data_IF_719508234201
#
_entry.id   IF_719508234201
#
_cell.length_a   1.000
_cell.length_b   1.000
_cell.length_c   1.000
_cell.angle_alpha   90.00
_cell.angle_beta   90.00
_cell.angle_gamma   90.00
#
_symmetry.space_group_name_H-M   'P 1'
#
loop_
_entity.id
_entity.type
_entity.pdbx_description
1 polymer ?
#
# COMPACT_ATOMS: atom_id res chain seq x y z
N UNK A 1 -9.20 -6.84 26.90
CA UNK A 1 -10.37 -6.45 26.80
C UNK A 1 -11.68 -7.50 25.85
N UNK A 2 -12.54 -7.84 27.28
CA UNK A 2 -13.37 -9.05 27.01
C UNK A 2 -14.65 -8.57 26.15
N UNK A 3 -14.66 -9.59 25.30
CA UNK A 3 -16.43 -9.24 23.71
C UNK A 3 -17.37 -9.11 24.65
N UNK A 4 -17.68 -8.44 24.79
CA UNK A 4 -18.90 -8.77 25.74
C UNK A 4 -20.06 -9.56 24.92
N UNK A 5 -20.62 -10.52 25.09
CA UNK A 5 -21.50 -11.58 25.19
C UNK A 5 -22.13 -11.21 25.64
N UNK A 6 -23.80 -10.95 25.13
CA UNK A 6 -25.00 -10.58 25.37
C UNK A 6 -25.87 -12.17 25.60
N UNK A 7 -26.56 -12.65 26.73
CA UNK A 7 -27.41 -13.56 27.12
C UNK A 7 -29.08 -12.59 26.37
N UNK A 8 -29.97 -13.19 25.45
CA UNK A 8 -30.87 -13.06 24.58
C UNK A 8 -31.81 -14.24 24.98
N UNK A 9 -33.33 -14.59 25.40
CA UNK A 9 -34.13 -15.12 25.88
C UNK A 9 -34.90 -15.14 24.63
N UNK A 10 -34.87 -16.30 23.29
CA UNK A 10 -35.96 -16.70 22.67
C UNK A 10 -37.00 -17.74 22.57
N UNK A 11 -38.31 -17.02 22.48
CA UNK A 11 -39.26 -18.34 21.75
C UNK A 11 -39.23 -18.81 20.53
N UNK A 12 -38.77 -20.26 20.48
CA UNK A 12 -38.85 -20.80 18.76
C UNK A 12 -39.24 -21.87 18.43
N UNK A 13 -40.01 -22.04 18.51
CA UNK A 13 -41.58 -23.52 17.96
C UNK A 13 -41.47 -23.58 19.33
N UNK A 14 -42.18 -22.88 19.84
CA UNK A 14 -43.11 -22.91 21.56
C UNK A 14 -42.12 -23.29 22.49
N UNK A 15 -41.01 -23.54 22.48
CA UNK A 15 -39.47 -23.62 23.06
C UNK A 15 -38.75 -22.35 23.43
N UNK A 16 -38.47 -21.98 24.83
CA UNK A 16 -37.60 -20.92 24.90
C UNK A 16 -36.41 -21.30 25.41
N UNK A 17 -35.80 -20.83 24.30
CA UNK A 17 -34.46 -20.81 24.65
C UNK A 17 -33.32 -19.67 25.15
N UNK A 18 -32.28 -19.63 25.46
CA UNK A 18 -31.12 -19.18 25.81
C UNK A 18 -29.67 -18.82 24.35
N UNK A 19 -30.11 -17.79 24.41
CA UNK A 19 -28.75 -17.35 23.01
C UNK A 19 -27.95 -16.64 23.58
N UNK A 20 -26.46 -17.10 23.47
CA UNK A 20 -25.12 -16.26 23.68
C UNK A 20 -24.39 -15.79 22.50
N UNK A 21 -24.59 -14.35 22.48
CA UNK A 21 -23.74 -14.04 21.18
C UNK A 21 -23.42 -12.21 21.29
N UNK A 22 -22.36 -12.30 20.36
CA UNK A 22 -21.91 -10.73 20.63
C UNK A 22 -22.85 -9.83 19.73
N UNK A 23 -24.32 -9.88 19.11
CA UNK A 23 -24.54 -9.25 18.36
C UNK A 23 -26.02 -8.70 19.03
N UNK A 24 -26.43 -7.72 18.39
CA UNK A 24 -27.65 -6.85 18.75
C UNK A 24 -28.81 -7.86 19.18
N UNK A 25 -29.43 -7.61 20.35
CA UNK A 25 -30.10 -8.04 20.95
C UNK A 25 -31.77 -7.98 19.45
N UNK A 26 -31.82 -6.79 18.69
CA UNK A 26 -32.61 -6.93 17.58
C UNK A 26 -31.98 -7.94 16.60
N UNK A 27 -30.80 -7.70 16.26
CA UNK A 27 -30.64 -8.91 14.99
C UNK A 27 -30.86 -10.22 15.60
N UNK A 28 -30.81 -10.60 17.24
CA UNK A 28 -31.00 -12.40 17.48
C UNK A 28 -32.63 -12.26 17.63
N UNK A 29 -33.51 -10.92 17.87
CA UNK A 29 -35.16 -11.11 17.72
C UNK A 29 -35.24 -10.96 16.24
N UNK A 30 -34.54 -10.71 15.38
CA UNK A 30 -35.18 -10.95 13.83
C UNK A 30 -34.93 -11.85 13.27
N UNK A 31 -33.69 -12.83 13.47
CA UNK A 31 -33.14 -13.96 13.57
C UNK A 31 -34.00 -15.20 13.98
N UNK A 32 -34.72 -15.05 15.25
CA UNK A 32 -35.25 -15.96 15.87
C UNK A 32 -37.08 -16.01 15.39
N UNK A 33 -37.44 -14.89 14.64
CA UNK A 33 -38.86 -14.43 13.88
C UNK A 33 -39.01 -15.08 12.67
N UNK A 34 -37.56 -14.62 12.04
CA UNK A 34 -37.45 -15.80 10.97
C UNK A 34 -37.02 -17.09 10.76
N UNK A 35 -36.47 -17.98 12.09
CA UNK A 35 -36.81 -19.01 12.03
C UNK A 35 -37.84 -19.63 12.63
N UNK A 36 -38.67 -19.52 13.38
CA UNK A 36 -40.33 -19.44 13.42
C UNK A 36 -41.16 -19.61 12.40
N UNK A 37 -41.00 -18.24 11.22
CA UNK A 37 -41.14 -18.06 10.45
C UNK A 37 -41.23 -19.28 9.26
N UNK A 38 -39.69 -19.66 9.02
CA UNK A 38 -39.54 -20.93 8.09
C UNK A 38 -39.72 -22.53 8.53
N UNK A 39 -39.86 -22.38 9.97
CA UNK A 39 -40.72 -23.97 10.81
C UNK A 39 -42.25 -23.76 10.51
N UNK A 40 -43.15 -22.27 9.89
CA UNK A 40 -44.15 -21.87 10.49
C UNK A 40 -44.44 -22.48 8.88
N UNK A 41 -43.66 -21.98 8.03
CA UNK A 41 -44.10 -22.26 5.93
C UNK A 41 -43.78 -23.88 5.78
N UNK A 42 -42.89 -24.74 6.46
CA UNK A 42 -42.73 -25.81 6.56
C UNK A 42 -43.84 -26.95 7.23
N UNK A 43 -44.73 -26.42 8.35
CA UNK A 43 -45.89 -26.54 8.87
C UNK A 43 -46.95 -27.00 7.41
N UNK A 44 -47.54 -25.53 6.94
CA UNK A 44 -48.22 -25.41 5.79
C UNK A 44 -48.04 -26.61 4.74
N UNK A 45 -46.81 -26.43 4.27
CA UNK A 45 -46.26 -27.02 3.19
C UNK A 45 -46.04 -28.58 3.43
N UNK A 46 -45.55 -29.41 4.35
CA UNK A 46 -45.84 -30.31 4.89
C UNK A 46 -46.19 -30.69 6.77
N UNK A 47 -47.39 -31.10 6.61
CA UNK A 47 -48.19 -31.11 7.80
C UNK A 47 -48.02 -31.97 8.64
N UNK A 48 -47.41 -33.58 7.94
CA UNK A 48 -47.24 -34.36 8.52
C UNK A 48 -45.60 -35.29 9.35
N UNK A 49 -45.20 -33.59 8.92
CA UNK A 49 -43.54 -33.55 9.87
C UNK A 49 -44.07 -33.10 11.30
N UNK A 50 -43.39 -33.49 12.16
CA UNK A 50 -43.16 -32.78 13.67
C UNK A 50 -42.07 -31.73 13.43
N UNK A 51 -42.63 -30.96 14.38
CA UNK A 51 -41.69 -29.64 15.00
C UNK A 51 -40.13 -29.50 14.76
N UNK A 52 -39.83 -30.83 15.67
CA UNK A 52 -38.34 -31.39 15.64
C UNK A 52 -37.90 -30.97 13.93
N UNK A 53 -38.21 -32.31 13.07
CA UNK A 53 -38.51 -32.84 11.83
C UNK A 53 -38.13 -31.44 10.96
N UNK A 54 -39.66 -30.59 11.41
CA UNK A 54 -39.12 -29.06 10.82
C UNK A 54 -38.09 -28.54 11.00
N UNK A 55 -37.97 -28.08 11.89
CA UNK A 55 -36.61 -27.55 12.78
C UNK A 55 -34.99 -28.19 12.01
N UNK A 56 -35.32 -29.50 11.86
CA UNK A 56 -34.21 -30.10 11.22
C UNK A 56 -33.51 -29.63 9.86
N UNK A 57 -35.03 -29.17 9.49
CA UNK A 57 -34.90 -29.56 7.90
C UNK A 57 -34.57 -27.80 7.41
N UNK A 58 -35.00 -26.71 8.36
CA UNK A 58 -34.80 -25.44 8.58
C UNK A 58 -33.56 -25.42 8.64
N UNK A 59 -32.49 -26.00 9.72
CA UNK A 59 -30.93 -25.63 10.11
C UNK A 59 -30.75 -26.60 8.58
N UNK A 60 -30.57 -27.62 8.27
CA UNK A 60 -29.63 -27.97 6.86
C UNK A 60 -29.99 -26.78 5.72
N UNK A 61 -31.32 -26.45 5.39
CA UNK A 61 -31.41 -25.66 4.49
C UNK A 61 -30.53 -24.18 4.77
N UNK A 62 -30.64 -23.69 6.11
CA UNK A 62 -29.59 -22.63 6.61
C UNK A 62 -28.44 -23.00 6.49
N UNK A 63 -27.67 -23.57 6.75
CA UNK A 63 -26.42 -24.14 5.98
C UNK A 63 -26.35 -24.12 4.75
N UNK A 64 -27.02 -24.92 3.94
CA UNK A 64 -26.72 -24.98 2.30
C UNK A 64 -26.77 -23.68 2.21
N UNK A 65 -27.84 -22.85 2.05
CA UNK A 65 -27.42 -21.38 1.90
C UNK A 65 -26.09 -20.34 2.14
N UNK A 66 -25.86 -20.84 3.55
CA UNK A 66 -24.59 -20.15 4.32
C UNK A 66 -23.36 -20.64 3.28
N UNK A 67 -23.17 -21.51 3.29
CA UNK A 67 -22.25 -22.39 2.30
C UNK A 67 -22.34 -21.49 1.06
N UNK A 68 -24.05 -21.66 0.31
CA UNK A 68 -23.46 -21.31 -1.14
C UNK A 68 -23.30 -19.65 -1.21
N UNK A 69 -23.59 -18.71 -0.42
CA UNK A 69 -23.23 -17.11 -0.26
C UNK A 69 -21.97 -17.11 0.34
N UNK A 70 -21.45 -18.32 0.52
CA UNK A 70 -19.83 -18.28 1.45
C UNK A 70 -19.14 -18.27 -0.11
N UNK A 71 -19.30 -19.16 -0.96
CA UNK A 71 -18.81 -19.43 -2.05
C UNK A 71 -19.11 -17.93 -3.04
N UNK A 72 -20.30 -17.87 -3.42
CA UNK A 72 -20.49 -16.44 -4.09
C UNK A 72 -19.82 -15.00 -3.43
N UNK A 73 -19.54 -14.93 -2.61
CA UNK A 73 -18.88 -13.72 -1.54
C UNK A 73 -17.09 -13.97 -1.83
N UNK A 74 -17.09 -15.08 -1.50
CA UNK A 74 -14.94 -15.47 -2.22
C UNK A 74 -14.95 -15.44 -3.64
N UNK A 75 -16.15 -15.66 -4.29
CA UNK A 75 -16.52 -15.28 -6.42
C UNK A 75 -16.14 -14.09 -6.40
N UNK A 76 -16.91 -12.92 -6.30
CA UNK A 76 -17.11 -11.68 -5.88
C UNK A 76 -15.67 -11.19 -5.25
N UNK A 77 -15.05 -11.38 -4.40
CA UNK A 77 -13.73 -10.80 -3.81
C UNK A 77 -13.05 -11.15 -4.87
N UNK A 78 -13.06 -12.25 -5.48
CA UNK A 78 -11.90 -13.22 -6.15
C UNK A 78 -12.06 -12.06 -7.99
N UNK A 79 -13.05 -11.75 -8.15
CA UNK A 79 -13.46 -10.68 -8.80
C UNK A 79 -12.85 -8.97 -8.65
N UNK A 80 -13.08 -8.64 -7.48
CA UNK A 80 -12.56 -7.23 -7.27
C UNK A 80 -11.52 -7.14 -7.10
N UNK A 81 -10.84 -8.24 -6.35
CA UNK A 81 -9.11 -8.25 -6.16
C UNK A 81 -8.60 -8.38 -7.67
N UNK A 82 -9.00 -9.31 -8.56
CA UNK A 82 -8.61 -8.83 -10.06
C UNK A 82 -8.53 -7.64 -10.68
N UNK A 83 -10.22 -7.31 -10.74
CA UNK A 83 -9.91 -5.67 -11.12
C UNK A 83 -9.46 -4.84 -10.88
N UNK A 84 -8.89 -5.06 -9.43
CA UNK A 84 -8.15 -4.11 -9.05
C UNK A 84 -6.73 -3.96 -9.12
N UNK A 85 -6.24 -5.30 -9.56
CA UNK A 85 -5.12 -5.32 -9.85
C UNK A 85 -5.05 -4.98 -11.88
N UNK A 86 -5.93 -5.50 -12.63
CA UNK A 86 -5.87 -4.57 -13.82
C UNK A 86 -6.10 -2.94 -13.93
N UNK A 87 -6.63 -2.61 -12.95
CA UNK A 87 -6.55 -1.17 -12.84
C UNK A 87 -5.48 -0.48 -12.13
N UNK A 88 -4.42 -1.21 -11.69
CA UNK A 88 -2.79 -0.85 -10.85
C UNK A 88 -2.42 -0.71 -12.10
N UNK A 89 -2.09 -2.03 -13.14
CA UNK A 89 -1.84 -2.00 -13.98
C UNK A 89 -1.94 -1.00 -14.93
N UNK A 90 -2.78 -0.77 -15.56
CA UNK A 90 -3.33 0.52 -16.35
C UNK A 90 -2.90 1.68 -15.59
N UNK A 91 -2.83 2.09 -14.44
CA UNK A 91 -2.29 3.72 -13.54
C UNK A 91 -1.08 3.27 -13.63
N UNK A 92 0.18 2.33 -14.30
CA UNK A 92 1.53 2.13 -14.21
C UNK A 92 1.37 2.35 -15.79
N UNK A 93 0.64 1.79 -16.43
CA UNK A 93 1.17 2.23 -17.68
C UNK A 93 0.48 3.30 -18.47
N UNK A 94 -0.34 4.52 -17.78
CA UNK A 94 -0.69 5.82 -18.54
C UNK A 94 0.37 6.03 -17.50
N UNK A 95 0.87 6.22 -16.64
CA UNK A 95 2.21 6.72 -15.91
C UNK A 95 3.48 6.89 -16.84
N UNK A 96 3.96 5.64 -17.20
CA UNK A 96 4.60 5.19 -17.83
C UNK A 96 4.52 6.01 -19.47
N UNK A 97 3.23 6.21 -19.94
CA UNK A 97 3.19 6.63 -21.20
C UNK A 97 2.84 8.03 -21.24
N UNK A 98 3.02 9.02 -19.85
CA UNK A 98 2.87 10.37 -19.82
C UNK A 98 4.20 10.71 -19.99
N UNK A 99 4.87 9.64 -18.73
CA UNK A 99 6.14 10.01 -18.80
C UNK A 99 7.66 10.42 -20.20
N UNK A 100 6.82 9.28 -21.00
CA UNK A 100 7.70 9.09 -22.20
C UNK A 100 7.04 10.19 -23.72
N UNK A 101 6.01 10.59 -23.85
CA UNK A 101 5.60 11.70 -23.96
C UNK A 101 6.40 13.32 -23.73
N UNK A 102 6.13 13.25 -22.20
CA UNK A 102 7.01 14.67 -21.55
C UNK A 102 8.62 14.67 -22.21
N UNK A 103 9.04 13.27 -22.70
CA UNK A 103 10.70 13.35 -22.99
C UNK A 103 10.50 13.20 -24.23
N UNK A 104 9.74 13.05 -25.11
CA UNK A 104 9.41 12.82 -26.68
C UNK A 104 9.32 14.50 -27.28
N UNK A 105 8.66 15.27 -25.91
CA UNK A 105 8.53 16.73 -26.60
C UNK A 105 9.88 17.69 -26.20
N UNK A 106 10.77 17.17 -25.01
CA UNK A 106 11.77 17.83 -24.59
C UNK A 106 13.35 17.73 -25.60
N UNK A 107 12.63 16.30 -27.21
CA UNK A 107 13.58 15.97 -27.72
C UNK A 107 13.66 16.25 -28.96
N UNK A 108 12.16 17.46 -28.99
CA UNK A 108 11.21 17.85 -30.37
C UNK A 108 11.90 19.76 -30.53
N UNK A 109 12.22 19.88 -29.24
CA UNK A 109 12.84 21.05 -29.41
C UNK A 109 14.53 21.70 -29.33
N UNK A 110 15.17 20.25 -29.58
CA UNK A 110 16.65 20.59 -30.08
C UNK A 110 16.35 20.48 -31.70
N UNK A 111 16.07 21.80 -32.30
CA UNK A 111 15.95 21.87 -33.85
C UNK A 111 17.68 21.64 -34.23
N UNK A 112 18.10 20.88 -35.64
CA UNK A 112 19.44 20.62 -36.17
C UNK A 112 19.76 21.74 -36.76
N UNK A 113 20.78 22.82 -36.02
CA UNK A 113 21.49 23.69 -37.07
C UNK A 113 22.84 23.41 -37.32
N UNK A 114 22.63 22.96 -39.27
CA UNK A 114 23.71 22.90 -39.70
C UNK A 114 23.55 23.95 -41.04
N UNK A 115 23.92 25.32 -40.58
CA UNK A 115 24.81 25.95 -41.48
C UNK A 115 26.13 26.40 -40.80
N UNK A 116 27.25 27.15 -41.72
CA UNK A 116 27.73 26.35 -42.53
C UNK A 116 29.71 26.25 -42.40
N UNK A 117 30.66 25.52 -42.54
CA UNK A 117 31.85 25.65 -42.33
C UNK A 117 32.60 25.41 -43.76
N UNK A 118 32.95 26.23 -43.48
CA UNK A 118 34.07 26.78 -44.69
C UNK A 118 35.19 27.66 -44.02
N UNK A 119 36.45 27.97 -44.38
CA UNK A 119 37.74 28.23 -44.51
C UNK A 119 37.25 29.63 -43.10
N UNK A 120 37.70 29.48 -41.55
CA UNK A 120 38.90 30.27 -41.00
C UNK A 120 39.53 29.59 -39.63
N UNK A 121 40.74 29.46 -39.98
CA UNK A 121 41.00 29.57 -38.48
C UNK A 121 41.50 31.07 -37.85
N UNK A 122 40.72 30.71 -36.63
CA UNK A 122 40.63 31.71 -35.79
C UNK A 122 40.70 30.79 -33.93
N UNK A 123 41.22 31.28 -32.68
CA UNK A 123 41.31 30.75 -31.65
C UNK A 123 40.23 31.63 -31.12
N UNK A 124 38.90 30.62 -30.74
CA UNK A 124 37.97 31.26 -29.86
C UNK A 124 37.74 30.86 -28.57
N UNK A 125 38.63 31.58 -27.43
CA UNK A 125 38.70 31.44 -26.45
C UNK A 125 37.44 31.65 -25.48
N UNK A 126 37.21 30.65 -25.04
CA UNK A 126 35.70 30.24 -24.39
C UNK A 126 35.72 31.44 -23.00
N UNK A 127 34.83 32.36 -23.03
CA UNK A 127 34.98 33.30 -21.41
C UNK A 127 34.72 32.62 -20.92
N UNK A 128 35.47 31.90 -19.66
CA UNK A 128 34.69 31.35 -18.48
C UNK A 128 33.93 31.56 -17.56
N UNK A 129 32.53 31.28 -16.72
CA UNK A 129 32.37 32.21 -15.87
C UNK A 129 33.67 32.42 -14.58
N UNK A 130 33.49 33.00 -13.75
CA UNK A 130 34.12 32.90 -12.39
C UNK A 130 33.90 32.21 -11.42
N UNK A 131 32.85 31.38 -11.41
CA UNK A 131 33.07 29.94 -11.10
C UNK A 131 33.62 29.02 -11.18
N UNK A 132 33.85 28.87 -12.94
CA UNK A 132 34.22 27.99 -13.36
C UNK A 132 36.04 27.57 -12.64
N UNK A 133 36.43 28.88 -12.94
CA UNK A 133 37.78 29.48 -12.34
C UNK A 133 38.04 28.98 -10.99
N UNK A 134 37.05 29.68 -10.00
CA UNK A 134 37.38 28.84 -8.40
C UNK A 134 37.61 27.66 -8.52
N UNK A 135 36.40 27.28 -9.41
CA UNK A 135 36.51 25.05 -8.93
C UNK A 135 37.44 24.38 -9.25
N UNK A 136 38.32 25.03 -10.49
CA UNK A 136 39.60 24.64 -11.17
C UNK A 136 40.48 25.28 -9.99
N UNK A 137 40.77 25.54 -9.15
CA UNK A 137 41.84 26.39 -8.78
C UNK A 137 41.66 25.75 -7.27
N UNK A 138 40.36 25.08 -6.63
CA UNK A 138 40.24 24.44 -5.75
C UNK A 138 40.65 23.08 -6.08
N UNK A 139 40.16 22.35 -7.16
CA UNK A 139 40.93 20.93 -7.69
C UNK A 139 42.13 20.55 -7.88
N UNK A 140 42.73 22.09 -7.95
CA UNK A 140 44.38 21.92 -8.17
C UNK A 140 45.09 22.13 -6.71
N UNK A 141 44.64 22.68 -5.93
CA UNK A 141 44.91 23.19 -4.30
C UNK A 141 44.32 21.38 -4.08
N UNK A 142 43.73 20.96 -3.74
CA UNK A 142 43.68 19.56 -3.43
C UNK A 142 44.74 18.51 -3.72
N UNK A 143 44.52 18.35 -5.50
CA UNK A 143 45.96 17.60 -6.06
C UNK A 143 46.74 17.91 -5.68
N UNK A 144 47.39 18.59 -5.27
CA UNK A 144 48.65 19.19 -4.45
C UNK A 144 49.12 18.85 -3.40
N UNK A 145 48.03 18.81 -2.39
CA UNK A 145 48.22 18.18 -1.39
C UNK A 145 48.33 16.65 -1.05
N UNK A 146 47.83 15.75 -1.89
CA UNK A 146 47.49 14.09 -1.85
C UNK A 146 49.24 14.34 -2.47
N UNK A 147 50.04 14.80 -3.28
CA UNK A 147 51.57 14.44 -3.73
C UNK A 147 52.33 15.14 -2.89
N UNK A 148 52.39 14.67 -1.37
CA UNK A 148 53.78 15.16 -1.02
C UNK A 148 54.34 13.22 -0.37
N UNK A 149 55.57 13.24 -0.77
CA UNK A 149 56.36 12.27 -0.84
C UNK A 149 56.63 12.17 0.94
N UNK A 150 56.66 10.31 0.92
CA UNK A 150 55.68 9.59 2.17
C UNK A 150 57.14 9.42 3.70
N UNK A 151 57.69 10.98 3.65
CA UNK A 151 59.13 10.97 4.33
C UNK A 151 59.17 12.00 5.38
N UNK A 152 58.01 11.97 5.70
CA UNK A 152 58.27 12.85 6.82
C UNK A 152 56.88 12.53 8.34
N UNK A 153 56.42 11.47 7.71
CA UNK A 153 55.32 10.93 8.96
C UNK A 153 55.70 10.79 10.33
N UNK A 154 56.61 10.96 10.81
CA UNK A 154 57.20 10.97 12.03
C UNK A 154 57.35 11.74 13.08
N UNK A 155 57.35 13.14 12.82
CA UNK A 155 57.66 14.08 13.56
C UNK A 155 57.01 15.18 13.96
N UNK A 156 55.44 14.87 13.86
CA UNK A 156 54.57 16.03 14.28
C UNK A 156 53.43 15.28 15.34
N UNK A 157 53.45 14.27 16.12
CA UNK A 157 52.70 12.86 17.13
C UNK A 157 52.62 13.55 18.55
N UNK A 158 54.31 13.89 18.58
CA UNK A 158 55.07 14.82 19.51
C UNK A 158 55.08 16.20 19.80
N UNK A 159 54.53 16.36 19.95
CA UNK A 159 54.12 17.55 20.52
C UNK A 159 52.97 18.65 21.15
N UNK A 160 52.57 18.59 22.48
CA UNK A 160 51.80 19.61 23.22
C UNK A 160 50.32 19.85 22.56
N UNK A 161 49.03 18.53 23.19
CA UNK A 161 48.82 18.27 24.53
C UNK A 161 48.98 19.89 25.05
N UNK A 162 47.69 20.83 24.68
CA UNK A 162 47.74 22.39 25.61
C UNK A 162 46.40 22.96 24.76
N UNK A 163 45.56 23.14 26.34
CA UNK A 163 44.35 23.80 26.21
C UNK A 163 42.95 23.38 25.29
N UNK A 164 42.54 22.39 26.53
CA UNK A 164 41.21 22.26 26.60
C UNK A 164 40.84 23.87 27.19
N UNK A 165 39.60 25.02 26.80
CA UNK A 165 38.71 25.56 27.12
C UNK A 165 37.51 24.66 27.86
N UNK A 166 36.99 24.90 28.72
CA UNK A 166 35.81 25.26 29.61
C UNK A 166 34.68 25.47 28.40
N UNK A 167 33.13 24.22 28.57
CA UNK A 167 32.17 24.04 29.53
C UNK A 167 31.44 25.53 29.52
N UNK A 168 30.31 25.57 29.19
CA UNK A 168 29.40 26.63 29.62
C UNK A 168 28.01 25.94 29.51
N UNK A 169 27.28 26.77 30.71
CA UNK A 169 26.38 26.10 31.43
C UNK A 169 24.95 26.79 30.44
#
# INVERSE_FOLDING_TARGET
>A
MAEDKRRYKATIAGRTYTIVAKKSEEHLKVVSELANGRITQLKSAMPDLDVEQRSILVAVNAISETISKQAELDELKGKIAHLEKEHEKQLKMITAKSSIENQAEIRKEEKPVKKTAKEAGSRFVRPTTASETRLQKAKQQEKTQQNMPTSTKNKLTKQNQGQRPSGNR
#
